data_IF_329702792753
#
_entry.id   IF_329702792753
#
_cell.length_a   1.000
_cell.length_b   1.000
_cell.length_c   1.000
_cell.angle_alpha   90.00
_cell.angle_beta   90.00
_cell.angle_gamma   90.00
#
_symmetry.space_group_name_H-M   'P 1'
#
loop_
_entity.id
_entity.type
_entity.pdbx_description
1 polymer ?
#
# COMPACT_ATOMS: atom_id res chain seq x y z
N UNK A 1 -12.27 8.72 27.20
CA UNK A 1 -12.23 10.13 26.14
C UNK A 1 -11.00 9.16 25.16
N UNK A 2 -11.53 8.03 24.98
CA UNK A 2 -10.40 7.21 23.66
C UNK A 2 -11.53 6.56 22.34
N UNK A 3 -12.21 7.44 21.57
CA UNK A 3 -12.59 6.73 20.61
C UNK A 3 -13.10 7.68 19.34
N UNK A 4 -11.75 8.41 18.77
CA UNK A 4 -11.72 9.16 17.98
C UNK A 4 -11.10 9.39 16.76
N UNK A 5 -9.81 8.10 17.00
CA UNK A 5 -9.11 8.41 15.51
C UNK A 5 -9.35 7.54 14.90
N UNK A 6 -10.47 6.47 15.23
CA UNK A 6 -11.16 5.31 14.43
C UNK A 6 -11.58 5.83 13.14
N UNK A 7 -12.33 6.93 12.53
CA UNK A 7 -13.57 7.40 12.00
C UNK A 7 -13.36 7.47 10.50
N UNK A 8 -12.14 7.41 10.62
CA UNK A 8 -11.98 8.16 8.89
C UNK A 8 -12.10 6.43 7.86
N UNK A 9 -11.66 5.71 9.06
CA UNK A 9 -11.47 4.14 8.38
C UNK A 9 -12.78 3.47 8.51
N UNK A 10 -13.60 3.75 9.45
CA UNK A 10 -15.05 3.02 10.18
C UNK A 10 -16.09 3.93 9.10
N UNK A 11 -15.61 4.70 8.58
CA UNK A 11 -16.73 5.39 7.49
C UNK A 11 -16.60 4.49 6.02
N UNK A 12 -15.42 4.30 5.61
CA UNK A 12 -15.67 3.33 4.49
C UNK A 12 -16.05 2.00 4.68
N UNK A 13 -15.93 1.58 6.11
CA UNK A 13 -16.28 0.52 6.37
C UNK A 13 -18.11 0.09 6.94
N UNK A 14 -18.31 0.95 7.75
CA UNK A 14 -19.65 1.27 7.94
C UNK A 14 -20.56 1.42 6.84
N UNK A 15 -20.21 2.14 5.59
CA UNK A 15 -20.82 2.03 4.24
C UNK A 15 -20.79 0.77 3.58
N UNK A 16 -20.35 -0.38 4.22
CA UNK A 16 -20.33 -1.65 3.36
C UNK A 16 -21.83 -3.19 4.53
N UNK A 17 -21.66 -1.90 5.52
CA UNK A 17 -22.96 -2.15 6.17
C UNK A 17 -24.38 -2.09 6.05
N UNK A 18 -24.62 -1.58 5.22
CA UNK A 18 -26.56 -0.80 5.12
C UNK A 18 -27.39 -2.18 4.71
N UNK A 19 -27.41 -2.48 5.47
CA UNK A 19 -28.31 -3.36 5.96
C UNK A 19 -30.27 -2.07 7.00
N UNK A 20 -31.13 -2.23 6.12
CA UNK A 20 -31.99 -1.40 6.18
C UNK A 20 -32.57 -1.09 7.31
N UNK A 21 -33.06 -0.08 7.87
CA UNK A 21 -34.50 0.60 8.23
C UNK A 21 -34.54 1.02 9.98
N UNK A 22 -35.00 2.69 9.82
CA UNK A 22 -35.33 3.16 11.27
C UNK A 22 -34.13 3.43 11.83
N UNK A 23 -34.13 4.97 11.60
CA UNK A 23 -33.69 6.24 13.19
C UNK A 23 -33.23 7.11 12.34
N UNK A 24 -34.22 7.96 11.37
CA UNK A 24 -33.99 9.28 10.17
C UNK A 24 -33.86 10.41 11.60
N UNK A 25 -34.65 10.58 12.61
CA UNK A 25 -33.96 11.79 13.99
C UNK A 25 -32.76 11.80 14.36
N UNK A 26 -32.48 10.65 14.82
CA UNK A 26 -31.04 10.65 15.65
C UNK A 26 -29.89 10.68 14.69
N UNK A 27 -29.91 10.54 13.49
CA UNK A 27 -28.61 10.29 12.72
C UNK A 27 -28.00 11.73 12.52
N UNK A 28 -28.94 12.60 12.16
CA UNK A 28 -28.67 14.16 12.24
C UNK A 28 -27.83 14.64 12.84
N UNK A 29 -28.03 14.72 13.79
CA UNK A 29 -27.06 15.40 15.43
C UNK A 29 -25.97 14.48 15.43
N UNK A 30 -25.90 12.96 15.39
CA UNK A 30 -24.99 12.10 15.29
C UNK A 30 -23.58 12.68 14.34
N UNK A 31 -24.38 13.02 12.57
CA UNK A 31 -23.71 13.40 11.92
C UNK A 31 -22.92 14.39 11.91
N UNK A 32 -23.54 15.15 12.27
CA UNK A 32 -22.74 17.09 13.09
C UNK A 32 -21.17 16.40 13.78
N UNK A 33 -22.14 16.34 15.13
CA UNK A 33 -20.92 15.66 15.65
C UNK A 33 -19.95 14.62 15.82
N UNK A 34 -20.04 14.00 14.62
CA UNK A 34 -19.15 13.12 13.97
C UNK A 34 -18.26 13.40 12.82
N UNK A 35 -18.63 14.38 12.08
CA UNK A 35 -18.01 15.19 10.97
C UNK A 35 -16.79 16.41 11.66
N UNK A 36 -17.45 17.15 12.91
CA UNK A 36 -16.24 17.78 13.55
C UNK A 36 -15.37 16.75 14.14
N UNK A 37 -15.61 15.65 14.29
CA UNK A 37 -14.39 14.76 15.37
C UNK A 37 -13.56 14.23 14.40
N UNK A 38 -14.18 14.15 13.19
CA UNK A 38 -13.22 13.29 11.76
C UNK A 38 -12.67 14.81 11.20
N UNK A 39 -12.71 15.75 11.39
CA UNK A 39 -12.38 16.71 10.56
C UNK A 39 -10.80 17.25 11.99
N UNK A 40 -10.91 17.64 13.05
CA UNK A 40 -10.22 17.61 14.06
C UNK A 40 -9.21 16.27 14.18
N UNK A 41 -9.50 14.72 13.91
CA UNK A 41 -8.40 13.45 13.54
C UNK A 41 -8.02 14.00 12.17
N UNK A 42 -8.36 14.09 11.12
CA UNK A 42 -7.83 14.73 10.22
C UNK A 42 -6.66 14.83 10.05
N UNK A 43 -6.70 16.32 10.73
CA UNK A 43 -5.67 17.16 10.80
C UNK A 43 -4.25 16.31 11.70
N UNK A 44 -4.52 15.77 12.44
CA UNK A 44 -4.01 15.29 13.05
C UNK A 44 -2.89 13.73 12.66
N UNK A 45 -3.99 13.08 11.76
CA UNK A 45 -3.10 12.47 11.11
C UNK A 45 -2.75 12.64 10.08
N UNK A 46 -3.11 13.95 8.97
CA UNK A 46 -2.54 14.66 8.12
C UNK A 46 -0.96 14.96 8.43
N UNK A 47 -0.64 15.52 9.77
CA UNK A 47 0.75 15.93 10.13
C UNK A 47 1.14 15.06 11.13
N UNK A 48 1.11 13.42 10.54
CA UNK A 48 1.63 12.32 11.09
C UNK A 48 3.17 12.13 11.20
N UNK A 49 3.84 12.85 10.43
CA UNK A 49 5.34 12.56 10.40
C UNK A 49 5.45 13.58 11.49
N UNK A 50 5.13 14.50 11.98
CA UNK A 50 5.28 15.89 13.46
C UNK A 50 5.19 14.76 14.65
N UNK A 51 4.12 13.75 14.66
CA UNK A 51 3.52 13.38 15.74
C UNK A 51 5.17 12.99 16.42
N UNK A 52 4.72 13.00 17.73
CA UNK A 52 5.76 11.61 18.58
C UNK A 52 5.12 10.30 18.45
N UNK A 53 7.00 9.25 17.99
CA UNK A 53 6.47 8.02 18.11
C UNK A 53 5.32 7.13 18.94
N UNK A 54 5.33 7.36 20.14
CA UNK A 54 4.10 6.96 20.69
C UNK A 54 2.65 7.24 20.08
N UNK A 55 2.20 8.61 19.80
CA UNK A 55 1.61 8.73 18.96
C UNK A 55 1.12 8.39 17.71
N UNK A 56 2.23 8.15 16.83
CA UNK A 56 2.18 7.40 15.68
C UNK A 56 2.08 6.06 15.86
N UNK A 57 2.59 5.01 16.68
CA UNK A 57 2.08 3.41 17.28
C UNK A 57 0.63 3.80 17.62
N UNK A 58 0.28 4.22 18.00
CA UNK A 58 -1.12 4.48 18.75
C UNK A 58 -2.05 4.56 17.50
N UNK A 59 -1.80 5.50 16.43
CA UNK A 59 -2.79 5.31 15.09
C UNK A 59 -2.72 4.84 14.67
N UNK A 60 -1.39 3.75 14.14
CA UNK A 60 -1.07 2.51 13.44
C UNK A 60 -1.93 1.22 13.95
N UNK A 61 -1.90 1.41 15.51
CA UNK A 61 -2.16 0.42 16.34
C UNK A 61 -3.95 0.24 16.22
N UNK A 62 -4.16 1.57 16.05
CA UNK A 62 -5.89 1.85 15.80
C UNK A 62 -6.44 1.12 14.39
N UNK A 63 -5.67 1.94 13.57
CA UNK A 63 -6.14 1.84 11.92
C UNK A 63 -5.92 0.02 12.21
N UNK A 64 -4.46 -0.89 12.10
CA UNK A 64 -4.50 -1.82 12.01
C UNK A 64 -5.95 -2.77 12.85
N UNK A 65 -6.05 -2.84 14.34
CA UNK A 65 -7.44 -3.02 14.78
C UNK A 65 -8.65 -2.95 14.02
N UNK A 66 -8.89 -1.72 13.30
CA UNK A 66 -10.23 -1.57 12.57
C UNK A 66 -9.94 -2.49 10.87
N UNK A 67 -8.76 -2.53 10.46
CA UNK A 67 -8.57 -3.63 9.46
C UNK A 67 -8.92 -4.84 9.59
N UNK A 68 -8.10 -5.08 10.67
CA UNK A 68 -8.54 -6.59 11.33
C UNK A 68 -9.57 -7.65 11.49
N UNK A 69 -10.84 -6.62 11.80
CA UNK A 69 -12.44 -6.63 11.80
C UNK A 69 -12.87 -7.30 10.39
N UNK A 70 -11.99 -6.43 9.67
CA UNK A 70 -12.17 -7.53 7.97
C UNK A 70 -11.21 -8.31 7.88
N UNK A 71 -10.19 -7.99 7.67
CA UNK A 71 -8.80 -9.27 7.96
C UNK A 71 -7.88 -8.46 8.48
N UNK A 72 -7.18 -9.71 9.08
CA UNK A 72 -5.71 -9.26 9.69
C UNK A 72 -4.27 -8.57 8.58
N UNK A 73 -4.27 -9.56 7.34
CA UNK A 73 -3.34 -9.17 6.35
C UNK A 73 -3.58 -8.15 5.49
N UNK A 74 -4.72 -7.15 5.59
CA UNK A 74 -4.92 -5.60 5.29
C UNK A 74 -3.97 -4.98 5.93
N UNK A 75 -3.21 -4.25 5.20
CA UNK A 75 -2.80 -3.06 5.45
C UNK A 75 -3.13 -1.54 4.85
N UNK A 76 -2.10 -0.39 5.75
CA UNK A 76 -2.56 0.94 4.77
C UNK A 76 -1.18 1.51 5.02
N UNK A 77 -0.65 2.35 4.07
CA UNK A 77 0.35 3.12 4.16
C UNK A 77 -0.26 4.89 3.65
N UNK A 78 0.77 5.79 4.52
CA UNK A 78 0.59 7.31 4.31
C UNK A 78 1.54 7.50 3.60
N UNK A 79 1.32 8.25 2.55
CA UNK A 79 2.31 9.19 1.78
C UNK A 79 3.37 10.14 2.00
N UNK A 80 4.62 9.94 2.41
CA UNK A 80 5.17 10.96 3.07
C UNK A 80 5.21 12.69 2.84
N UNK A 81 4.75 12.67 1.92
CA UNK A 81 4.47 14.04 1.23
C UNK A 81 3.09 14.23 0.82
N UNK A 82 2.78 15.40 0.84
CA UNK A 82 1.30 15.71 0.47
C UNK A 82 1.85 16.16 -1.56
N UNK A 83 0.54 15.06 -2.28
CA UNK A 83 0.18 16.04 -3.66
C UNK A 83 -0.53 16.43 -3.88
N UNK A 84 -0.28 17.90 -4.53
CA UNK A 84 -1.02 19.04 -4.26
C UNK A 84 -2.19 18.92 -3.10
N UNK A 85 -1.50 19.26 -2.22
CA UNK A 85 -1.99 19.68 -0.88
C UNK A 85 -2.96 18.61 -0.11
N UNK A 86 -2.57 17.42 -0.96
CA UNK A 86 -3.38 16.17 -0.25
C UNK A 86 -2.40 14.68 -0.23
N UNK A 87 -2.77 14.05 1.35
CA UNK A 87 -1.88 13.19 1.23
C UNK A 87 -2.39 11.95 0.54
N UNK A 88 -2.14 10.56 0.08
CA UNK A 88 -2.62 9.31 -0.20
C UNK A 88 -2.29 8.15 1.37
N UNK A 89 -3.94 8.24 1.36
CA UNK A 89 -3.95 6.88 2.43
C UNK A 89 -3.45 5.52 1.36
N UNK A 90 -3.30 4.93 1.48
CA UNK A 90 -2.90 3.29 0.82
C UNK A 90 -3.57 2.30 1.07
N UNK A 91 -4.77 1.59 0.88
CA UNK A 91 -4.85 0.34 1.41
C UNK A 91 -4.43 -0.32 0.61
N UNK A 92 -4.11 -1.41 1.32
CA UNK A 92 -3.21 -2.33 0.65
C UNK A 92 -3.54 -4.08 0.94
N UNK A 93 -3.67 -4.77 0.31
CA UNK A 93 -3.64 -6.38 0.09
C UNK A 93 -2.05 -7.01 0.79
N UNK A 94 -1.29 -6.34 1.25
CA UNK A 94 0.12 -7.18 0.74
C UNK A 94 0.23 -8.47 0.27
N UNK A 95 0.09 -8.54 -1.02
CA UNK A 95 0.56 -9.20 -1.86
C UNK A 95 -0.77 -10.41 -2.01
N UNK A 96 -1.61 -10.25 -1.47
CA UNK A 96 -2.93 -11.68 -1.38
C UNK A 96 -3.78 -11.04 -2.44
N UNK A 97 -3.90 -11.50 -3.10
CA UNK A 97 -4.92 -11.55 -4.60
C UNK A 97 -6.38 -11.66 -3.89
N UNK A 98 -6.66 -12.68 -3.06
CA UNK A 98 -8.02 -12.97 -2.63
C UNK A 98 -8.88 -11.90 -1.87
N UNK A 99 -7.67 -10.93 -1.40
CA UNK A 99 -8.48 -9.67 -0.67
C UNK A 99 -8.08 -8.51 -1.76
N UNK A 100 -8.09 -8.73 -2.77
CA UNK A 100 -8.01 -7.21 -3.71
C UNK A 100 -9.47 -6.62 -4.25
N UNK A 101 -10.26 -7.68 -3.90
CA UNK A 101 -12.19 -7.51 -3.89
C UNK A 101 -12.27 -6.72 -2.48
N UNK A 102 -11.93 -6.69 -1.82
CA UNK A 102 -11.65 -6.06 -0.73
C UNK A 102 -10.90 -4.65 -0.56
N UNK A 103 -9.72 -4.56 -0.90
CA UNK A 103 -8.99 -3.42 -1.31
C UNK A 103 -9.73 -2.37 -1.99
N UNK A 104 -10.23 -2.88 -3.08
CA UNK A 104 -11.04 -2.24 -4.24
C UNK A 104 -12.00 -1.54 -3.40
N UNK A 105 -13.31 -2.07 -2.80
CA UNK A 105 -14.45 -1.85 -2.13
C UNK A 105 -14.34 -1.00 -0.87
N UNK A 106 -12.79 -0.76 -0.10
CA UNK A 106 -12.59 0.14 0.67
C UNK A 106 -12.29 1.14 0.22
N UNK A 107 -11.54 1.24 -1.13
CA UNK A 107 -11.04 2.60 -1.55
C UNK A 107 -12.37 3.54 -2.15
N UNK A 108 -12.99 2.25 -3.10
CA UNK A 108 -14.27 3.00 -3.74
C UNK A 108 -15.13 3.14 -2.42
N UNK A 109 -15.52 3.06 -1.35
CA UNK A 109 -16.33 3.72 -0.35
C UNK A 109 -16.12 4.26 0.28
N UNK A 110 -14.23 4.83 0.07
CA UNK A 110 -14.07 5.85 0.88
C UNK A 110 -14.84 7.20 0.86
N UNK A 111 -15.19 8.07 2.02
CA UNK A 111 -15.41 9.74 2.10
C UNK A 111 -14.93 10.34 1.61
N UNK A 112 -15.20 11.32 0.78
CA UNK A 112 -14.69 12.80 0.19
C UNK A 112 -13.93 13.28 1.02
N UNK A 113 -12.98 13.67 1.22
CA UNK A 113 -12.13 14.13 2.21
C UNK A 113 -11.37 15.15 1.33
N UNK A 114 -11.15 16.54 2.25
CA UNK A 114 -10.14 17.66 1.85
C UNK A 114 -8.59 17.02 2.17
N UNK A 115 -8.51 16.91 3.18
CA UNK A 115 -6.61 16.59 2.72
C UNK A 115 -6.45 15.60 2.38
N UNK A 116 -7.43 14.00 2.01
CA UNK A 116 -7.02 12.87 1.69
C UNK A 116 -7.45 12.54 0.47
N UNK A 117 -6.69 11.45 0.14
CA UNK A 117 -7.02 10.38 -1.15
C UNK A 117 -6.73 9.27 -0.99
N UNK A 118 -8.09 8.65 -0.92
CA UNK A 118 -7.60 7.17 -0.55
C UNK A 118 -7.49 6.15 -1.50
N UNK A 119 -6.72 5.38 -1.86
CA UNK A 119 -6.00 4.71 -3.19
C UNK A 119 -6.06 3.16 -3.01
N UNK A 120 -6.52 2.31 -3.74
CA UNK A 120 -6.64 1.08 -3.60
C UNK A 120 -4.84 0.60 -4.08
N UNK A 121 -4.32 -0.49 -2.99
CA UNK A 121 -2.85 -1.04 -3.66
C UNK A 121 -1.91 0.18 -3.70
N UNK A 122 -0.38 -0.58 -3.76
CA UNK A 122 0.85 0.39 -3.80
C UNK A 122 0.98 1.06 -5.35
N UNK A 123 1.00 2.01 -5.42
CA UNK A 123 0.96 2.58 -6.53
C UNK A 123 2.32 2.51 -7.49
N UNK A 124 2.50 2.38 -8.64
CA UNK A 124 3.74 2.68 -9.15
C UNK A 124 4.49 4.44 -9.16
N UNK A 125 5.92 3.88 -9.01
CA UNK A 125 6.30 5.02 -8.54
C UNK A 125 7.09 5.25 -9.91
N UNK A 126 8.40 6.58 -9.86
CA UNK A 126 8.68 6.58 -10.67
C UNK A 126 10.81 6.51 -10.13
N UNK A 127 10.78 6.23 -8.91
CA UNK A 127 12.12 5.86 -8.60
C UNK A 127 11.56 5.27 -6.71
N UNK A 128 11.79 4.02 -6.78
CA UNK A 128 11.37 3.18 -5.52
C UNK A 128 13.03 3.47 -4.85
N UNK A 129 13.30 3.42 -3.04
CA UNK A 129 13.94 3.48 -2.51
C UNK A 129 13.82 3.15 -1.03
N UNK A 130 14.29 1.86 0.16
CA UNK A 130 14.20 1.47 0.73
C UNK A 130 15.36 1.58 1.70
N UNK A 131 15.05 2.43 2.72
CA UNK A 131 16.33 3.01 3.55
C UNK A 131 15.51 2.30 5.14
N UNK A 132 16.74 1.31 5.80
CA UNK A 132 16.34 0.72 7.21
C UNK A 132 17.44 1.47 8.07
N UNK A 133 17.04 1.18 9.14
CA UNK A 133 18.10 1.88 10.56
C UNK A 133 19.01 0.88 10.85
N UNK A 134 19.07 -0.32 10.21
CA UNK A 134 19.98 -1.43 9.99
C UNK A 134 21.10 -1.31 9.08
N UNK A 135 20.98 0.15 8.53
CA UNK A 135 21.77 0.20 7.35
C UNK A 135 21.43 -0.01 5.63
N UNK A 136 20.71 -0.76 5.59
CA UNK A 136 19.95 -1.49 3.94
C UNK A 136 19.55 -0.19 3.73
N UNK A 137 20.40 0.33 1.87
CA UNK A 137 19.71 1.65 1.35
C UNK A 137 19.92 0.68 0.25
N UNK A 138 18.71 0.20 -0.46
CA UNK A 138 18.43 -0.18 -1.31
C UNK A 138 17.58 0.48 -2.31
N UNK A 139 17.64 0.73 -3.49
CA UNK A 139 16.57 1.09 -4.56
C UNK A 139 16.61 0.86 -6.13
N UNK A 140 15.12 1.00 -7.39
CA UNK A 140 14.84 0.68 -7.80
C UNK A 140 15.96 0.38 -9.21
N UNK A 141 17.15 1.30 -9.16
CA UNK A 141 18.30 1.37 -9.57
C UNK A 141 19.62 -0.13 -9.47
N UNK A 142 18.95 -0.39 -8.30
CA UNK A 142 19.75 -1.73 -7.83
C UNK A 142 19.52 -3.25 -8.49
N UNK A 143 18.31 -2.78 -9.24
CA UNK A 143 17.28 -4.53 -9.43
C UNK A 143 17.58 -4.65 -10.74
N UNK A 144 17.81 -5.71 -11.01
CA UNK A 144 17.87 -6.45 -12.30
C UNK A 144 17.60 -7.64 -12.89
N UNK A 145 16.76 -7.37 -14.18
CA UNK A 145 15.83 -8.80 -14.41
C UNK A 145 15.97 -9.70 -15.15
N UNK A 146 15.95 -10.65 -15.57
CA UNK A 146 16.31 -11.44 -16.51
C UNK A 146 14.51 -12.02 -16.68
N UNK A 147 13.77 -12.09 -17.70
CA UNK A 147 12.80 -12.99 -18.41
C UNK A 147 13.06 -14.52 -19.11
N UNK A 148 12.71 -15.29 -17.86
CA UNK A 148 12.99 -16.74 -17.92
C UNK A 148 11.77 -17.12 -19.06
N UNK A 149 10.56 -16.65 -18.30
CA UNK A 149 8.97 -17.64 -19.51
C UNK A 149 8.49 -16.54 -19.61
N UNK A 150 7.66 -16.78 -20.38
CA UNK A 150 5.84 -15.76 -20.18
C UNK A 150 5.16 -17.08 -20.66
N UNK A 151 4.40 -17.60 -19.16
CA UNK A 151 3.22 -18.35 -19.64
C UNK A 151 1.92 -17.68 -19.45
N UNK A 152 1.18 -17.74 -20.38
CA UNK A 152 -0.20 -17.17 -20.52
C UNK A 152 0.03 -15.60 -20.59
N UNK A 153 -0.37 -14.54 -19.30
CA UNK A 153 0.03 -13.04 -19.21
C UNK A 153 0.57 -12.97 -18.46
N UNK A 154 1.66 -13.89 -17.92
CA UNK A 154 2.53 -14.00 -16.77
C UNK A 154 4.07 -13.85 -17.38
N UNK A 155 5.13 -13.26 -16.54
CA UNK A 155 6.34 -13.05 -16.58
C UNK A 155 6.82 -14.30 -15.69
N UNK A 156 7.83 -15.40 -15.49
CA UNK A 156 8.28 -15.66 -14.60
C UNK A 156 10.00 -14.90 -14.89
N UNK A 157 10.60 -14.48 -14.03
CA UNK A 157 11.42 -13.54 -14.02
C UNK A 157 12.87 -14.48 -12.72
N UNK A 158 13.89 -13.75 -13.11
CA UNK A 158 15.22 -14.02 -12.59
C UNK A 158 15.21 -12.57 -11.76
N UNK A 159 15.75 -12.14 -10.65
CA UNK A 159 15.81 -11.05 -10.18
C UNK A 159 17.61 -11.03 -9.49
N UNK A 160 18.25 -10.20 -9.57
CA UNK A 160 19.52 -9.98 -9.58
C UNK A 160 19.46 -8.60 -8.48
N UNK A 161 19.53 -8.62 -7.31
CA UNK A 161 19.87 -7.50 -6.47
C UNK A 161 21.55 -6.49 -6.26
N UNK A 162 21.91 -5.95 -6.80
CA UNK A 162 23.16 -5.79 -6.36
C UNK A 162 23.13 -4.87 -4.98
N UNK A 163 24.34 -5.91 -4.52
CA UNK A 163 24.45 -5.27 -2.70
C UNK A 163 23.63 -6.69 -1.77
N UNK A 164 23.19 -7.32 -2.89
CA UNK A 164 22.06 -8.56 -1.93
C UNK A 164 22.88 -9.24 -0.71
N UNK A 165 24.44 -9.47 -0.84
CA UNK A 165 25.02 -9.94 0.26
C UNK A 165 24.91 -9.23 1.61
N UNK A 166 24.84 -8.19 1.32
CA UNK A 166 24.33 -7.17 2.49
C UNK A 166 23.61 -7.23 3.43
N UNK A 167 22.08 -7.84 2.76
CA UNK A 167 20.71 -8.20 3.24
C UNK A 167 20.84 -9.28 4.17
N UNK A 168 20.38 -9.49 5.41
CA UNK A 168 19.90 -10.59 5.36
C UNK A 168 19.48 -11.53 5.28
N UNK A 169 19.59 -12.65 5.06
CA UNK A 169 18.59 -13.46 3.83
C UNK A 169 16.99 -13.68 4.60
N UNK A 170 16.83 -13.57 5.84
CA UNK A 170 14.77 -13.49 6.40
C UNK A 170 14.12 -12.11 5.55
N UNK A 171 15.40 -11.22 5.01
CA UNK A 171 14.76 -10.09 4.69
C UNK A 171 14.45 -9.62 3.29
N UNK A 172 15.68 -10.74 2.61
CA UNK A 172 15.73 -10.37 1.02
C UNK A 172 14.39 -10.35 0.29
N UNK A 173 13.28 -11.41 0.47
CA UNK A 173 12.22 -11.44 0.00
C UNK A 173 11.39 -10.49 0.36
N UNK A 174 11.51 -9.85 1.97
CA UNK A 174 10.56 -8.58 1.86
C UNK A 174 10.65 -7.16 1.02
N UNK A 175 12.36 -7.07 1.23
CA UNK A 175 12.89 -6.06 0.20
C UNK A 175 12.38 -5.98 -0.90
N UNK A 176 13.13 -7.28 -1.60
CA UNK A 176 12.55 -7.31 -3.11
C UNK A 176 11.19 -7.16 -3.95
N UNK A 177 10.13 -7.42 -2.51
CA UNK A 177 8.28 -7.25 -3.14
C UNK A 177 8.45 -5.36 -2.62
N UNK A 178 9.14 -5.11 -1.84
CA UNK A 178 8.67 -3.87 -1.47
C UNK A 178 9.16 -2.55 -2.63
N UNK A 179 10.23 -3.52 -3.42
CA UNK A 179 10.68 -2.38 -4.23
C UNK A 179 9.77 -3.22 -5.57
N UNK A 180 9.75 -4.18 -5.87
CA UNK A 180 8.71 -4.60 -7.31
C UNK A 180 7.15 -4.00 -6.86
N UNK A 181 6.49 -3.90 -6.12
CA UNK A 181 4.96 -3.28 -5.98
C UNK A 181 5.59 -1.84 -6.11
N UNK A 182 7.00 -1.41 -5.81
CA UNK A 182 7.31 0.22 -6.04
C UNK A 182 7.28 0.66 -7.80
N UNK A 183 8.07 -0.36 -7.98
CA UNK A 183 8.11 -0.64 -9.72
C UNK A 183 7.21 -0.77 -10.17
N UNK A 184 6.35 -1.75 -10.41
CA UNK A 184 5.08 -2.18 -11.27
C UNK A 184 3.90 -1.78 -10.25
N UNK A 185 3.68 -1.09 -9.33
CA UNK A 185 2.23 -1.36 -8.51
C UNK A 185 1.74 -2.81 -8.23
N UNK A 186 1.39 -2.55 -6.78
CA UNK A 186 1.15 -4.04 -5.97
C UNK A 186 -0.21 -4.98 -7.08
N UNK A 187 -0.98 -4.53 -7.61
CA UNK A 187 -1.77 -5.17 -8.39
C UNK A 187 -0.83 -5.98 -9.89
N UNK A 188 -0.26 -4.50 -10.16
CA UNK A 188 0.49 -5.41 -11.17
C UNK A 188 1.43 -6.03 -11.19
N UNK A 189 2.00 -6.75 -10.09
CA UNK A 189 2.83 -7.37 -9.51
C UNK A 189 2.10 -8.84 -9.02
N UNK A 190 1.40 -8.85 -8.66
CA UNK A 190 0.39 -10.08 -8.48
C UNK A 190 -0.44 -10.67 -9.64
N UNK A 191 -0.64 -9.33 -10.85
CA UNK A 191 -1.15 -9.98 -11.90
C UNK A 191 -0.11 -10.60 -12.68
N UNK A 192 0.39 -9.64 -13.21
CA UNK A 192 1.38 -9.88 -14.29
C UNK A 192 3.50 -11.02 -14.15
N UNK A 193 3.29 -10.69 -12.78
CA UNK A 193 4.47 -11.78 -12.52
C UNK A 193 4.40 -13.17 -11.74
N UNK A 194 4.68 -14.20 -12.65
CA UNK A 194 4.70 -15.64 -11.93
C UNK A 194 5.86 -15.84 -10.75
N UNK A 195 6.52 -16.84 -11.81
CA UNK A 195 7.67 -17.55 -10.59
C UNK A 195 8.47 -16.22 -10.45
N UNK A 196 8.71 -16.02 -8.87
CA UNK A 196 10.14 -14.79 -8.95
C UNK A 196 11.44 -15.21 -8.21
N UNK A 197 12.64 -15.68 -8.54
CA UNK A 197 13.83 -16.21 -8.14
C UNK A 197 14.85 -15.25 -7.82
N UNK A 198 15.38 -15.70 -7.03
CA UNK A 198 16.72 -14.87 -6.52
C UNK A 198 17.89 -15.36 -7.51
N UNK A 199 18.59 -14.17 -7.96
CA UNK A 199 20.47 -14.74 -8.43
C UNK A 199 20.91 -14.17 -8.00
N UNK A 200 22.00 -14.66 -7.89
CA UNK A 200 23.22 -13.96 -7.09
C UNK A 200 24.55 -13.71 -8.08
N UNK A 201 24.20 -13.72 -9.46
CA UNK A 201 25.15 -13.26 -10.84
C UNK A 201 23.92 -12.47 -11.80
N UNK A 202 24.21 -12.08 -12.59
CA UNK A 202 23.79 -10.84 -13.41
C UNK A 202 24.54 -11.71 -15.01
N UNK A 203 24.38 -11.60 -15.73
CA UNK A 203 24.59 -11.35 -17.31
C UNK A 203 24.36 -10.56 -18.28
N UNK A 204 24.08 -10.35 -19.66
CA UNK A 204 24.29 -9.44 -20.43
C UNK A 204 22.29 -9.64 -21.11
N UNK A 205 21.42 -10.97 -20.47
CA UNK A 205 20.11 -10.70 -20.54
C UNK A 205 19.56 -9.98 -19.47
N UNK A 206 19.87 -9.23 -18.25
CA UNK A 206 19.27 -8.97 -17.40
C UNK A 206 18.80 -7.63 -17.80
N UNK A 207 17.56 -7.00 -17.75
CA UNK A 207 16.97 -5.52 -18.24
C UNK A 207 16.69 -4.96 -16.72
N UNK A 208 16.78 -3.55 -17.10
CA UNK A 208 16.80 -2.82 -15.91
C UNK A 208 14.95 -2.92 -15.79
N UNK A 209 14.57 -2.08 -14.49
CA UNK A 209 13.46 -2.03 -14.30
C UNK A 209 12.25 -1.08 -15.03
N UNK A 210 13.35 -0.11 -16.26
CA UNK A 210 12.59 1.06 -17.38
C UNK A 210 11.99 -0.28 -18.35
N UNK A 211 12.53 -1.26 -18.06
CA UNK A 211 12.56 -2.22 -19.75
C UNK A 211 11.62 -3.49 -19.03
N UNK A 212 11.27 -3.66 -17.98
CA UNK A 212 10.71 -4.81 -17.15
C UNK A 212 9.17 -4.06 -17.15
N UNK A 213 9.45 -2.55 -16.38
CA UNK A 213 7.60 -2.11 -17.22
C UNK A 213 7.33 -2.08 -17.56
N UNK A 214 8.09 -1.82 -19.57
CA UNK A 214 7.57 -1.95 -21.03
C UNK A 214 6.99 -3.29 -20.85
N UNK A 215 7.55 -4.55 -20.71
CA UNK A 215 7.23 -5.93 -20.87
C UNK A 215 6.09 -6.39 -20.05
N UNK A 216 5.74 -5.47 -19.03
CA UNK A 216 4.27 -5.35 -17.85
C UNK A 216 3.54 -5.10 -19.08
N UNK A 217 3.70 -3.54 -19.49
CA UNK A 217 3.16 -3.13 -20.15
C UNK A 217 2.19 -3.80 -21.46
N UNK A 218 3.07 -4.39 -22.12
CA UNK A 218 2.76 -5.04 -23.18
C UNK A 218 1.64 -6.23 -22.38
N UNK A 219 1.55 -6.44 -21.56
CA UNK A 219 0.69 -7.85 -21.74
C UNK A 219 -0.71 -7.11 -20.96
N UNK A 220 -1.00 -6.08 -20.60
CA UNK A 220 -1.92 -5.33 -20.48
C UNK A 220 -2.97 -5.10 -21.56
N UNK A 221 -2.27 -5.43 -22.77
CA UNK A 221 -2.77 -4.95 -24.36
C UNK A 221 -3.50 -6.38 -24.60
#
# INVERSE_FOLDING_TARGET
MKKNILFLLALAILSCQKDKNNKEKIEQKNVTENQQEITKNEDKIYNFDKLSKDEQQKIWRQIHIRLSVINEALGVEISAVPKNGKRELIVTANGLVDLFPAVRKLAANAPKMEKWIVKPFKQRMKKVRIRMSSGIDMSSDDLYFKIDSKKEKRLNISVYMKGYEKIPENRRREILYQLLDGILGEEDVETYLGAIEDSDKKDDSYINSDRLIEEVDKLKK
#
